data_IF_448553229307
#
_entry.id   IF_448553229307
#
_cell.length_a   1.000
_cell.length_b   1.000
_cell.length_c   1.000
_cell.angle_alpha   90.00
_cell.angle_beta   90.00
_cell.angle_gamma   90.00
#
_symmetry.space_group_name_H-M   'P 1'
#
loop_
_entity.id
_entity.type
_entity.pdbx_description
1 polymer ?
#
# COMPACT_ATOMS: atom_id res chain seq x y z
N UNK A 1 4.47 -15.76 4.86
CA UNK A 1 3.68 -16.02 3.78
C UNK A 1 1.90 -15.87 4.43
N UNK A 2 1.63 -14.61 4.16
CA UNK A 2 0.05 -14.57 4.79
C UNK A 2 -0.87 -15.30 3.46
N UNK A 3 -0.57 -15.25 2.75
CA UNK A 3 -1.84 -15.37 1.37
C UNK A 3 -2.18 -14.10 0.67
N UNK A 4 -1.63 -12.98 1.45
CA UNK A 4 -1.93 -11.64 0.67
C UNK A 4 -0.89 -11.15 0.48
N UNK A 5 -1.02 -10.44 -0.80
CA UNK A 5 0.13 -9.73 -1.57
C UNK A 5 -0.15 -8.07 -1.56
N UNK A 6 0.65 -7.32 -1.68
CA UNK A 6 0.25 -5.73 -1.22
C UNK A 6 0.73 -5.34 -2.94
N UNK A 7 0.35 -5.23 -3.70
CA UNK A 7 0.61 -4.33 -4.91
C UNK A 7 1.33 -2.95 -4.96
N UNK A 8 1.69 -2.91 -4.07
CA UNK A 8 1.72 -1.12 -3.80
C UNK A 8 2.68 -0.72 -4.73
N UNK A 9 4.19 -1.32 -4.97
CA UNK A 9 5.20 -1.01 -5.77
C UNK A 9 4.44 -1.10 -6.99
N UNK A 10 3.67 -1.99 -7.75
CA UNK A 10 2.88 -1.73 -8.75
C UNK A 10 2.02 -0.65 -9.70
N UNK A 11 1.24 -0.35 -8.22
CA UNK A 11 0.56 1.09 -8.29
C UNK A 11 1.15 2.63 -7.97
N UNK A 12 2.15 2.08 -7.13
CA UNK A 12 3.07 3.29 -7.72
C UNK A 12 3.86 3.42 -8.31
N UNK A 13 4.40 2.27 -9.39
CA UNK A 13 5.09 2.65 -10.45
C UNK A 13 3.85 3.53 -11.70
N UNK A 14 2.76 2.74 -11.65
CA UNK A 14 1.47 2.84 -12.86
C UNK A 14 1.65 4.57 -12.55
N UNK A 15 1.57 5.21 -11.36
CA UNK A 15 1.14 6.42 -10.80
C UNK A 15 2.42 7.55 -11.30
N UNK A 16 3.38 6.84 -11.24
CA UNK A 16 4.85 7.62 -11.07
C UNK A 16 4.75 8.29 -9.92
N UNK A 17 4.40 8.00 -8.76
CA UNK A 17 4.80 7.54 -7.44
C UNK A 17 6.00 7.69 -6.73
N UNK A 18 6.74 8.22 -6.00
CA UNK A 18 7.52 7.52 -5.34
C UNK A 18 7.26 7.10 -3.55
N UNK A 19 7.39 5.89 -2.83
CA UNK A 19 7.36 5.75 -1.95
C UNK A 19 7.28 6.93 -0.94
N UNK A 20 8.10 7.56 -0.58
CA UNK A 20 8.24 8.59 -0.02
C UNK A 20 6.95 9.97 -0.14
N UNK A 21 6.55 10.03 -1.63
CA UNK A 21 5.77 11.13 -1.67
C UNK A 21 4.54 10.35 -1.46
N UNK A 22 4.12 9.20 -1.38
CA UNK A 22 2.95 8.47 -0.66
C UNK A 22 3.43 8.37 0.85
N UNK A 23 4.04 8.62 1.25
CA UNK A 23 4.46 8.35 3.13
C UNK A 23 4.08 9.92 3.05
N UNK A 24 4.52 10.90 2.92
CA UNK A 24 3.98 12.69 2.71
C UNK A 24 2.20 12.92 2.67
N UNK A 25 2.11 12.29 1.56
CA UNK A 25 0.67 12.19 1.75
C UNK A 25 -0.51 11.69 2.46
N UNK A 26 -0.40 10.41 2.96
CA UNK A 26 -1.11 9.74 3.70
C UNK A 26 -0.99 9.89 5.08
N UNK A 27 0.23 10.40 5.21
CA UNK A 27 0.81 10.85 6.85
C UNK A 27 1.15 9.20 7.69
N UNK A 28 1.54 8.40 6.90
CA UNK A 28 2.10 7.01 7.23
C UNK A 28 3.63 7.41 7.15
N UNK A 29 4.38 6.65 7.72
CA UNK A 29 6.08 6.56 7.56
C UNK A 29 6.77 5.48 6.47
N UNK A 30 7.23 5.88 6.23
CA UNK A 30 8.14 4.82 4.81
C UNK A 30 8.48 3.80 5.02
N UNK A 31 9.05 3.63 6.93
CA UNK A 31 9.12 2.16 7.23
C UNK A 31 8.08 1.53 7.40
N UNK A 32 6.97 1.83 7.86
CA UNK A 32 5.84 1.21 7.75
C UNK A 32 4.96 0.81 6.20
N UNK A 33 5.17 1.49 5.48
CA UNK A 33 4.40 1.76 3.91
C UNK A 33 5.89 0.86 3.83
N UNK A 34 6.83 0.70 3.60
CA UNK A 34 7.57 -0.73 3.40
C UNK A 34 7.54 -1.85 4.01
N UNK A 35 7.18 -2.02 5.53
CA UNK A 35 6.59 -3.14 5.96
C UNK A 35 5.33 -3.49 4.70
N UNK A 36 4.62 -3.02 4.40
CA UNK A 36 3.28 -3.34 3.89
C UNK A 36 3.79 -3.42 2.27
N UNK A 37 4.25 -2.98 1.59
CA UNK A 37 4.73 -3.26 0.66
C UNK A 37 5.20 -5.04 0.19
N UNK A 38 6.33 -4.79 1.18
CA UNK A 38 6.98 -6.47 1.02
C UNK A 38 6.45 -7.39 1.97
N UNK A 39 5.05 -7.01 1.89
CA UNK A 39 4.03 -8.51 2.25
C UNK A 39 4.31 -8.84 3.85
N UNK A 40 4.87 -8.40 4.74
CA UNK A 40 5.23 -8.25 6.57
C UNK A 40 4.13 -7.43 7.19
N UNK A 41 3.58 -7.25 6.43
CA UNK A 41 2.46 -6.11 7.73
C UNK A 41 1.50 -7.56 8.06
N UNK A 42 1.57 -7.47 9.30
CA UNK A 42 0.58 -8.68 10.22
C UNK A 42 -1.08 -7.86 10.33
N UNK A 43 -1.15 -6.56 9.92
CA UNK A 43 -2.23 -5.63 10.06
C UNK A 43 -2.40 -4.64 9.29
N UNK A 44 -3.14 -3.88 9.32
CA UNK A 44 -3.23 -2.64 8.64
C UNK A 44 -4.60 -1.96 9.15
N UNK A 45 -4.92 -0.56 9.18
CA UNK A 45 -5.68 -0.32 9.96
C UNK A 45 -6.67 0.39 8.62
N UNK A 46 -7.89 0.39 8.68
CA UNK A 46 -8.61 0.56 7.26
C UNK A 46 -8.59 2.18 6.97
N UNK A 47 -8.50 3.04 8.03
CA UNK A 47 -8.40 4.45 7.82
C UNK A 47 -6.82 4.19 6.77
N UNK A 48 -5.89 3.70 6.99
CA UNK A 48 -4.61 3.91 6.34
C UNK A 48 -4.77 3.08 5.14
N UNK A 49 -5.56 2.08 5.00
CA UNK A 49 -5.78 1.70 3.51
C UNK A 49 -7.03 2.60 2.93
N UNK A 50 -7.31 2.91 3.41
CA UNK A 50 -8.50 3.99 2.98
C UNK A 50 -7.88 5.11 2.13
N UNK A 51 -6.76 5.89 2.73
CA UNK A 51 -5.89 6.92 2.36
C UNK A 51 -4.90 6.54 1.20
N UNK A 52 -4.47 5.50 1.40
CA UNK A 52 -3.58 4.71 0.35
C UNK A 52 -4.27 5.03 -1.07
N UNK A 53 -6.02 4.24 -0.85
CA UNK A 53 -6.16 4.06 -2.28
C UNK A 53 -7.11 5.04 -2.78
N UNK A 54 -6.86 6.00 -2.15
CA UNK A 54 -8.01 7.67 -2.27
C UNK A 54 -6.70 7.92 -3.10
N UNK A 55 -5.53 7.83 -2.37
CA UNK A 55 -4.36 9.06 -2.95
C UNK A 55 -3.99 8.30 -4.45
N UNK A 56 -3.97 6.79 -4.76
CA UNK A 56 -3.70 6.12 -5.61
C UNK A 56 -4.52 6.27 -6.49
N UNK A 57 -5.74 6.85 -6.22
CA UNK A 57 -7.00 6.42 -7.06
C UNK A 57 -7.25 5.12 -7.88
N UNK A 58 -7.63 4.12 -6.88
CA UNK A 58 -7.52 2.83 -6.90
C UNK A 58 -8.95 1.96 -5.71
N UNK A 59 -8.99 0.99 -6.26
CA UNK A 59 -10.09 0.19 -4.92
C UNK A 59 -9.23 -0.89 -4.40
N UNK A 60 -9.38 -1.31 -3.34
CA UNK A 60 -9.19 -2.35 -2.14
C UNK A 60 -8.60 -3.28 -2.82
N UNK A 61 -9.26 -3.96 -3.88
CA UNK A 61 -9.18 -5.03 -4.62
C UNK A 61 -7.99 -5.00 -5.05
N UNK A 62 -7.49 -3.71 -5.78
CA UNK A 62 -6.38 -2.84 -6.85
C UNK A 62 -4.72 -3.57 -5.75
N UNK A 63 -5.40 -3.14 -4.32
CA UNK A 63 -3.94 -3.21 -3.40
C UNK A 63 -3.52 -4.33 -3.04
N UNK A 64 -4.89 -5.04 -2.47
CA UNK A 64 -4.38 -5.93 -1.75
C UNK A 64 -5.22 -7.12 -2.56
N UNK A 65 -4.41 -8.01 -2.61
CA UNK A 65 -4.85 -9.31 -3.74
C UNK A 65 -4.20 -11.02 -2.67
N UNK A 66 -5.34 -12.07 -3.01
CA UNK A 66 -5.15 -13.02 -2.60
C UNK A 66 -3.68 -13.54 -3.23
N UNK A 67 -2.81 -14.15 -2.78
CA UNK A 67 -1.23 -14.75 -3.32
C UNK A 67 -1.33 -16.48 -3.25
N UNK A 68 -2.29 -17.19 -2.57
CA UNK A 68 -2.53 -18.65 -2.59
C UNK A 68 -3.06 -19.45 -3.87
#
# INVERSE_FOLDING_TARGET
PSGVHCRLDELLEDRGMTLTRLSELVGVSIVNLSVLKNDRARAIRYSTLSAICRVLDCEIGDLLVRSD
#
